data_IF_866117916435
#
_entry.id   IF_866117916435
#
_cell.length_a   1.000
_cell.length_b   1.000
_cell.length_c   1.000
_cell.angle_alpha   90.00
_cell.angle_beta   90.00
_cell.angle_gamma   90.00
#
_symmetry.space_group_name_H-M   'P 1'
#
loop_
_entity.id
_entity.type
_entity.pdbx_description
1 polymer ?
#
# COMPACT_ATOMS: atom_id res chain seq x y z
N UNK A 1 27.73 6.62 -27.79
CA UNK A 1 26.39 6.28 -27.31
C UNK A 1 26.23 7.13 -26.12
N UNK A 2 24.99 8.34 -25.69
CA UNK A 2 24.69 9.26 -25.01
C UNK A 2 24.26 8.37 -23.63
N UNK A 3 24.86 8.46 -22.48
CA UNK A 3 23.92 8.04 -21.28
C UNK A 3 23.21 8.90 -21.02
N UNK A 4 22.13 8.20 -21.13
CA UNK A 4 20.63 9.11 -20.96
C UNK A 4 20.76 9.46 -19.06
N UNK A 5 20.32 10.65 -18.46
CA UNK A 5 20.36 11.21 -17.48
C UNK A 5 19.11 10.71 -16.90
N UNK A 6 19.77 9.77 -15.71
CA UNK A 6 18.67 9.75 -14.62
C UNK A 6 18.56 10.80 -13.86
N UNK A 7 17.64 11.52 -13.05
CA UNK A 7 17.71 12.13 -11.96
C UNK A 7 16.42 11.97 -11.19
N UNK A 8 16.33 12.36 -9.72
CA UNK A 8 15.52 12.11 -8.92
C UNK A 8 14.93 13.76 -8.76
N UNK A 9 13.54 13.63 -8.37
CA UNK A 9 12.57 14.95 -8.30
C UNK A 9 11.77 14.56 -7.43
N UNK A 10 10.96 15.43 -6.37
CA UNK A 10 9.98 15.32 -5.86
C UNK A 10 8.65 15.26 -7.12
N UNK A 11 7.64 14.77 -6.75
CA UNK A 11 6.41 14.34 -7.76
C UNK A 11 5.68 15.39 -8.30
N UNK A 12 5.33 15.93 -8.78
CA UNK A 12 3.97 16.95 -9.26
C UNK A 12 3.00 16.44 -9.99
N UNK A 13 1.91 17.07 -9.37
CA UNK A 13 0.41 16.54 -10.20
C UNK A 13 0.39 16.44 -11.18
N UNK A 14 1.01 16.65 -12.43
CA UNK A 14 1.41 16.20 -13.99
C UNK A 14 1.63 15.00 -13.85
N UNK A 15 2.32 14.10 -12.93
CA UNK A 15 2.63 13.11 -12.81
C UNK A 15 1.82 11.76 -12.28
N UNK A 16 0.97 11.90 -11.98
CA UNK A 16 -0.41 11.20 -11.46
C UNK A 16 -0.66 10.33 -12.37
N UNK A 17 -1.51 10.55 -13.86
CA UNK A 17 -1.67 9.92 -14.58
C UNK A 17 -0.08 8.55 -14.88
N UNK A 18 1.13 9.28 -15.12
CA UNK A 18 2.31 7.97 -14.93
C UNK A 18 2.44 7.38 -13.63
N UNK A 19 2.35 7.95 -12.43
CA UNK A 19 2.44 6.98 -11.51
C UNK A 19 1.26 6.13 -11.45
N UNK A 20 -0.15 6.11 -11.69
CA UNK A 20 -1.39 5.43 -11.35
C UNK A 20 -1.25 4.50 -12.49
N UNK A 21 -0.25 4.67 -13.65
CA UNK A 21 -0.26 3.24 -14.36
C UNK A 21 1.24 2.37 -13.77
N UNK A 22 2.18 3.30 -13.44
CA UNK A 22 3.35 2.25 -12.58
C UNK A 22 2.80 1.60 -11.75
N UNK A 23 1.87 1.98 -10.93
CA UNK A 23 1.34 1.33 -9.84
C UNK A 23 -0.42 0.51 -9.25
N UNK A 24 -0.35 0.16 -10.73
CA UNK A 24 -1.65 -0.33 -11.19
C UNK A 24 -2.11 -1.89 -10.57
N UNK A 25 -0.85 -2.73 -10.03
CA UNK A 25 -0.91 -4.02 -9.59
C UNK A 25 -0.94 -3.83 -7.94
N UNK A 26 -0.87 -2.12 -7.62
CA UNK A 26 -0.75 -2.00 -6.06
C UNK A 26 -1.74 -1.18 -5.51
N UNK A 27 -2.91 -0.56 -6.58
CA UNK A 27 -3.66 0.51 -6.28
C UNK A 27 -5.23 -0.85 -6.07
N UNK A 28 -5.73 0.18 -5.24
CA UNK A 28 -7.22 -0.46 -5.27
C UNK A 28 -8.23 -0.59 -6.61
N UNK A 29 -8.99 -1.45 -6.25
CA UNK A 29 -10.12 -1.81 -7.56
C UNK A 29 -10.89 -0.47 -7.83
N UNK A 30 -10.30 0.24 -8.91
CA UNK A 30 -11.04 1.16 -9.07
C UNK A 30 -10.84 1.31 -11.07
N UNK A 31 -11.51 2.57 -11.13
CA UNK A 31 -11.21 2.97 -13.43
C UNK A 31 -10.04 3.60 -12.89
N UNK A 32 -9.14 4.27 -13.88
CA UNK A 32 -8.27 4.66 -14.30
C UNK A 32 -8.70 6.50 -13.83
N UNK A 33 -9.47 6.98 -13.82
CA UNK A 33 -10.10 8.58 -13.57
C UNK A 33 -9.78 8.51 -11.96
N UNK A 34 -10.63 7.70 -11.32
CA UNK A 34 -10.35 7.26 -9.84
C UNK A 34 -9.29 7.30 -9.17
N UNK A 35 -8.33 6.42 -9.86
CA UNK A 35 -6.50 5.86 -9.21
C UNK A 35 -6.02 7.42 -9.72
N UNK A 36 -6.27 8.29 -10.94
CA UNK A 36 -5.33 9.56 -10.88
C UNK A 36 -5.64 10.37 -9.94
N UNK A 37 -6.88 10.84 -9.49
CA UNK A 37 -7.57 11.38 -8.21
C UNK A 37 -6.66 10.94 -6.61
N UNK A 38 -6.98 9.81 -6.81
CA UNK A 38 -6.07 9.05 -5.62
C UNK A 38 -4.68 9.24 -5.48
N UNK A 39 -4.44 9.08 -6.43
CA UNK A 39 -2.89 9.77 -6.76
C UNK A 39 -2.56 11.39 -6.58
N UNK A 40 -3.01 12.45 -6.98
CA UNK A 40 -3.21 13.82 -6.47
C UNK A 40 -3.40 13.69 -5.53
N UNK A 41 -3.98 13.39 -4.68
CA UNK A 41 -4.27 13.24 -3.36
C UNK A 41 -3.14 12.98 -2.25
N UNK A 42 -2.43 11.90 -2.97
CA UNK A 42 -1.15 11.51 -2.11
C UNK A 42 0.18 12.17 -2.51
N UNK A 43 0.15 12.84 -3.62
CA UNK A 43 1.24 13.61 -4.14
C UNK A 43 1.16 15.43 -3.07
N UNK A 44 -0.42 15.78 -3.49
CA UNK A 44 -0.85 16.89 -2.35
C UNK A 44 -0.20 16.71 -0.57
N UNK A 45 -0.29 15.51 -0.26
CA UNK A 45 0.13 15.10 1.10
C UNK A 45 1.32 15.18 1.10
N UNK A 46 2.07 14.60 0.38
CA UNK A 46 3.78 14.53 0.64
C UNK A 46 4.54 15.55 0.18
N UNK A 47 4.08 16.58 -0.74
CA UNK A 47 4.35 18.09 -0.69
C UNK A 47 4.42 19.04 0.41
N UNK A 48 2.98 18.66 0.70
CA UNK A 48 2.58 19.70 2.27
C UNK A 48 3.50 19.08 3.83
N UNK A 49 4.12 17.86 3.62
CA UNK A 49 4.41 17.04 4.90
C UNK A 49 5.94 16.77 5.41
N UNK A 50 6.99 17.47 5.81
CA UNK A 50 8.20 17.02 6.13
C UNK A 50 8.48 15.19 6.43
N UNK A 51 7.65 14.97 7.07
CA UNK A 51 7.69 13.38 7.17
C UNK A 51 7.61 12.67 5.96
N UNK A 52 7.19 12.99 4.85
CA UNK A 52 7.06 12.32 3.31
C UNK A 52 7.85 13.20 2.43
N UNK A 53 7.49 11.74 1.27
CA UNK A 53 8.20 12.79 0.07
C UNK A 53 7.65 11.92 -0.91
N UNK A 54 6.91 12.66 -2.16
CA UNK A 54 6.99 11.44 -3.29
C UNK A 54 8.16 10.89 -4.38
N UNK A 55 9.29 10.85 -4.57
CA UNK A 55 10.30 10.98 -5.53
C UNK A 55 9.59 10.35 -6.54
N UNK A 56 10.14 10.63 -7.91
CA UNK A 56 9.88 10.16 -9.34
C UNK A 56 11.81 10.05 -9.70
N UNK A 57 11.74 9.21 -10.21
CA UNK A 57 12.91 9.05 -11.15
C UNK A 57 12.77 9.65 -12.63
N UNK A 58 13.32 10.99 -13.43
CA UNK A 58 13.26 11.20 -14.18
C UNK A 58 13.96 11.04 -15.93
N UNK A 59 13.29 10.41 -16.52
CA UNK A 59 14.58 10.03 -17.74
C UNK A 59 13.93 11.03 -18.62
N UNK A 60 15.06 12.18 -19.32
CA UNK A 60 14.58 12.25 -20.52
C UNK A 60 13.19 13.14 -20.11
N UNK A 61 12.14 13.79 -18.79
CA UNK A 61 11.44 13.82 -18.95
C UNK A 61 10.24 13.01 -18.89
N UNK A 62 10.23 11.79 -18.53
CA UNK A 62 9.48 10.84 -18.81
C UNK A 62 9.82 10.35 -16.90
N UNK A 63 8.55 10.13 -16.51
CA UNK A 63 8.78 8.91 -14.99
C UNK A 63 8.88 7.38 -15.57
N UNK A 64 10.60 7.75 -15.00
CA UNK A 64 10.74 5.99 -15.45
C UNK A 64 10.03 5.47 -13.85
N UNK A 65 10.29 6.28 -13.00
CA UNK A 65 9.81 4.55 -11.77
C UNK A 65 9.55 6.03 -10.51
N UNK A 66 9.06 5.40 -9.60
CA UNK A 66 8.86 6.57 -8.32
C UNK A 66 8.63 5.32 -6.71
N UNK A 67 9.11 6.38 -5.46
CA UNK A 67 8.79 5.50 -4.38
C UNK A 67 8.21 6.41 -3.75
N UNK A 68 7.11 6.32 -2.22
CA UNK A 68 6.56 7.15 -1.82
C UNK A 68 7.77 6.84 -0.39
N UNK A 69 8.27 7.76 0.21
CA UNK A 69 8.65 7.74 1.46
C UNK A 69 8.22 8.44 2.37
N UNK A 70 8.15 7.74 3.86
CA UNK A 70 7.07 8.19 5.18
C UNK A 70 7.97 7.67 6.12
N UNK A 71 7.96 8.95 7.05
CA UNK A 71 8.41 8.85 8.74
C UNK A 71 7.24 7.50 9.20
N UNK A 72 7.62 6.71 9.90
CA UNK A 72 6.53 5.66 10.73
C UNK A 72 7.57 5.43 11.75
N UNK A 73 6.65 4.61 12.88
CA UNK A 73 7.92 3.77 13.91
C UNK A 73 6.93 1.81 13.07
N UNK A 74 8.27 1.16 13.73
CA UNK A 74 8.23 -0.31 13.46
C UNK A 74 6.85 -1.01 13.51
N UNK A 75 5.99 -0.94 14.22
CA UNK A 75 4.88 -0.66 14.64
C UNK A 75 4.07 0.10 15.02
N UNK A 76 3.21 0.10 15.55
CA UNK A 76 1.93 1.18 16.47
C UNK A 76 2.57 1.10 17.85
N UNK A 77 3.39 0.02 18.23
CA UNK A 77 3.32 -0.07 19.73
C UNK A 77 5.12 -0.29 19.89
N UNK A 78 5.79 -0.56 18.61
CA UNK A 78 7.35 -0.22 19.23
C UNK A 78 7.66 0.69 18.24
N UNK A 79 7.95 2.12 19.04
CA UNK A 79 8.27 3.28 18.55
C UNK A 79 9.00 3.62 17.55
N UNK A 80 10.36 2.90 17.73
CA UNK A 80 11.34 2.73 17.15
C UNK A 80 10.81 3.19 15.74
N UNK A 81 11.47 4.53 15.39
CA UNK A 81 11.95 5.16 14.13
C UNK A 81 11.82 4.83 12.76
N UNK A 82 11.39 4.78 11.83
CA UNK A 82 11.72 3.94 10.15
C UNK A 82 11.13 4.58 9.29
N UNK A 83 12.32 4.98 7.83
CA UNK A 83 11.50 5.54 7.18
C UNK A 83 10.69 4.47 6.23
N UNK A 84 9.85 4.42 5.96
CA UNK A 84 9.16 3.56 4.56
C UNK A 84 9.49 4.09 3.05
N UNK A 85 10.22 3.12 2.61
CA UNK A 85 10.02 3.17 0.90
C UNK A 85 9.08 2.31 0.21
N UNK A 86 7.79 2.99 0.46
CA UNK A 86 6.79 2.29 -0.28
C UNK A 86 6.60 2.31 -1.79
N UNK A 87 5.95 1.22 -2.10
CA UNK A 87 6.39 0.87 -3.64
C UNK A 87 6.96 1.32 -4.62
N UNK A 88 8.43 1.13 -4.23
CA UNK A 88 9.58 1.54 -5.09
C UNK A 88 9.68 0.65 -6.39
N UNK A 89 9.15 1.02 -7.71
CA UNK A 89 8.78 0.70 -9.04
C UNK A 89 9.11 1.41 -10.06
N UNK A 90 9.76 0.40 -10.54
CA UNK A 90 10.17 0.94 -11.95
C UNK A 90 9.63 0.35 -13.14
N UNK A 91 9.32 1.14 -14.19
CA UNK A 91 8.73 0.63 -15.44
C UNK A 91 9.48 -0.11 -16.25
N UNK A 92 9.26 -1.66 -16.51
CA UNK A 92 9.85 -2.73 -17.68
C UNK A 92 10.91 -2.02 -18.27
N UNK A 93 10.60 -0.82 -19.14
CA UNK A 93 11.14 -0.66 -20.03
C UNK A 93 12.66 -0.09 -19.61
N UNK A 94 12.54 0.54 -18.11
CA UNK A 94 13.38 1.23 -17.88
C UNK A 94 14.47 0.68 -16.59
N UNK A 95 13.91 -0.63 -16.80
CA UNK A 95 14.65 -1.77 -15.52
C UNK A 95 16.07 -1.93 -16.15
N UNK A 96 16.83 -2.52 -15.14
CA UNK A 96 18.34 -2.78 -15.20
C UNK A 96 19.33 -1.16 -15.47
N UNK A 97 18.97 0.29 -15.58
CA UNK A 97 19.83 1.04 -15.24
C UNK A 97 19.70 1.53 -14.42
N UNK A 98 20.02 0.91 -12.91
CA UNK A 98 20.69 1.58 -11.31
C UNK A 98 19.31 2.28 -11.22
N UNK A 99 17.80 2.67 -12.02
CA UNK A 99 16.95 3.10 -11.40
C UNK A 99 16.39 2.98 -9.85
N UNK A 100 15.97 1.66 -9.79
CA UNK A 100 15.69 0.92 -8.60
C UNK A 100 16.49 1.06 -7.09
N UNK A 101 18.50 1.38 -7.68
CA UNK A 101 19.11 1.44 -6.62
C UNK A 101 19.27 3.24 -6.38
N UNK A 102 18.54 4.00 -7.32
CA UNK A 102 18.74 5.64 -7.15
C UNK A 102 17.80 5.48 -6.06
N UNK A 103 16.74 5.26 -6.51
CA UNK A 103 15.60 5.05 -5.47
C UNK A 103 15.31 5.14 -4.04
N UNK A 104 16.36 3.27 -4.18
CA UNK A 104 16.26 3.36 -2.86
C UNK A 104 17.47 4.04 -1.51
N UNK A 105 18.42 4.68 -2.70
CA UNK A 105 19.51 4.96 -2.14
C UNK A 105 18.58 6.61 -1.76
N UNK A 106 17.64 7.41 -2.07
CA UNK A 106 16.76 8.51 -1.86
C UNK A 106 15.67 8.39 -0.61
N UNK A 107 15.63 7.25 -0.54
CA UNK A 107 15.09 6.74 0.95
C UNK A 107 16.31 6.38 2.21
N UNK A 108 17.25 6.10 1.74
CA UNK A 108 18.21 6.15 2.53
C UNK A 108 18.51 7.80 3.01
N UNK A 109 18.56 8.58 2.45
CA UNK A 109 19.16 9.95 2.22
C UNK A 109 18.08 10.77 2.90
N UNK A 110 16.84 10.06 2.53
CA UNK A 110 15.94 10.67 3.61
C UNK A 110 15.93 10.85 4.88
N UNK A 111 16.16 9.26 5.16
CA UNK A 111 16.21 8.89 6.52
C UNK A 111 17.48 8.92 7.16
N UNK A 112 18.57 9.74 6.69
CA UNK A 112 19.75 10.30 6.90
C UNK A 112 19.62 12.02 7.49
N UNK A 113 18.92 12.34 6.44
CA UNK A 113 18.50 13.72 6.83
C UNK A 113 17.34 14.02 8.06
N UNK A 114 16.86 13.37 8.53
CA UNK A 114 16.09 13.23 9.35
C UNK A 114 16.36 12.45 10.84
N UNK A 115 17.67 12.00 10.57
CA UNK A 115 18.41 11.45 11.65
C UNK A 115 17.78 9.79 12.07
N UNK A 116 17.12 8.97 11.32
CA UNK A 116 16.57 7.67 11.55
C UNK A 116 17.02 6.50 11.26
N UNK A 117 17.09 5.78 11.62
CA UNK A 117 18.48 4.64 11.77
C UNK A 117 17.62 3.15 11.33
N UNK A 118 16.99 3.59 10.52
CA UNK A 118 15.88 2.36 10.11
C UNK A 118 15.18 3.05 9.00
N UNK A 119 16.00 1.83 7.75
CA UNK A 119 14.49 1.82 6.26
C UNK A 119 13.76 0.92 5.96
N UNK A 120 12.77 0.80 5.86
CA UNK A 120 12.01 -0.51 5.05
C UNK A 120 11.47 -0.24 4.28
N UNK A 121 11.14 -1.47 3.86
CA UNK A 121 9.85 -1.52 2.40
C UNK A 121 9.30 -2.84 2.60
N UNK A 122 8.42 -3.18 1.62
CA UNK A 122 7.29 -3.92 1.20
C UNK A 122 7.41 -4.06 -0.09
N UNK A 123 7.92 -5.67 -0.50
CA UNK A 123 7.62 -5.95 -1.74
C UNK A 123 6.44 -6.95 -1.93
N UNK A 124 5.80 -7.20 -3.35
CA UNK A 124 5.12 -8.08 -3.28
C UNK A 124 5.51 -9.65 -2.93
N UNK A 125 4.79 -10.26 -2.27
CA UNK A 125 5.38 -11.37 -1.75
C UNK A 125 5.35 -12.77 -2.67
N UNK A 126 4.99 -12.72 -3.96
CA UNK A 126 5.36 -13.24 -4.77
C UNK A 126 6.24 -12.72 -5.66
N UNK A 127 6.79 -11.79 -5.85
CA UNK A 127 7.63 -11.69 -7.03
C UNK A 127 8.89 -11.61 -6.05
N UNK A 128 9.43 -12.58 -6.64
CA UNK A 128 10.85 -13.01 -6.39
C UNK A 128 12.11 -12.26 -7.14
N UNK A 129 11.93 -11.79 -8.35
CA UNK A 129 12.63 -10.70 -8.58
C UNK A 129 12.81 -8.90 -7.60
N UNK A 130 11.63 -9.03 -7.03
CA UNK A 130 11.52 -7.52 -6.51
C UNK A 130 12.64 -8.11 -4.63
N UNK A 131 12.20 -9.29 -4.09
CA UNK A 131 12.70 -9.64 -2.89
C UNK A 131 14.04 -10.44 -3.36
N UNK A 132 14.61 -10.67 -4.39
CA UNK A 132 16.19 -11.02 -4.62
C UNK A 132 16.90 -9.50 -4.46
N UNK A 133 16.26 -8.54 -5.06
CA UNK A 133 16.79 -7.24 -5.36
C UNK A 133 16.64 -6.28 -3.77
N UNK A 134 15.65 -6.58 -2.50
CA UNK A 134 15.69 -6.05 -1.68
C UNK A 134 16.59 -6.52 -0.81
N UNK A 135 16.81 -8.00 -0.58
CA UNK A 135 17.82 -8.79 0.11
C UNK A 135 19.84 -8.60 -0.31
N UNK A 136 19.88 -7.79 -1.59
CA UNK A 136 21.06 -7.72 -2.40
C UNK A 136 21.37 -6.13 -1.30
N UNK A 137 20.36 -5.36 -0.99
CA UNK A 137 21.08 -4.38 -0.35
C UNK A 137 20.88 -4.11 0.93
N UNK A 138 20.44 -5.54 1.64
CA UNK A 138 20.54 -5.90 2.73
C UNK A 138 19.43 -5.67 3.72
N UNK A 139 18.29 -5.88 3.19
CA UNK A 139 16.89 -5.52 4.06
C UNK A 139 16.41 -7.12 3.43
N UNK A 140 16.45 -7.42 5.08
CA UNK A 140 15.44 -8.69 5.45
C UNK A 140 14.35 -8.62 5.87
N UNK A 141 13.29 -9.93 6.04
CA UNK A 141 12.78 -10.16 6.59
C UNK A 141 11.97 -9.70 7.63
N UNK A 142 11.45 -8.67 7.90
CA UNK A 142 10.96 -8.07 9.48
C UNK A 142 9.18 -8.78 9.54
N UNK A 143 8.37 -8.85 8.88
CA UNK A 143 7.08 -8.92 9.34
C UNK A 143 6.51 -9.53 7.94
N UNK A 144 5.26 -10.19 8.22
CA UNK A 144 4.56 -10.82 6.99
C UNK A 144 2.97 -10.04 7.27
N UNK A 145 2.46 -9.46 6.54
CA UNK A 145 1.15 -9.15 6.13
C UNK A 145 0.34 -9.76 5.88
N UNK A 146 -0.66 -10.06 6.45
CA UNK A 146 -1.95 -10.98 6.15
C UNK A 146 -3.14 -10.58 5.95
N UNK A 147 -3.81 -10.64 4.60
CA UNK A 147 -5.14 -10.32 4.32
C UNK A 147 -6.19 -10.80 3.76
N UNK A 148 -7.13 -10.86 4.01
CA UNK A 148 -8.09 -11.27 2.99
C UNK A 148 -9.40 -10.45 3.57
N UNK A 149 -10.54 -10.43 2.83
CA UNK A 149 -11.66 -9.82 3.05
C UNK A 149 -12.03 -10.29 4.07
N UNK A 150 -13.05 -9.57 5.36
CA UNK A 150 -13.76 -9.61 6.64
C UNK A 150 -14.58 -10.50 6.68
N UNK A 151 -15.76 -10.46 5.73
CA UNK A 151 -16.07 -11.74 5.34
C UNK A 151 -15.90 -13.12 5.32
N UNK A 152 -14.75 -12.89 4.44
CA UNK A 152 -14.27 -14.40 4.63
C UNK A 152 -13.22 -14.57 5.81
N UNK A 153 -12.62 -13.87 6.66
CA UNK A 153 -11.90 -14.43 7.52
C UNK A 153 -12.97 -14.50 8.79
N UNK A 154 -14.59 -13.78 8.57
CA UNK A 154 -15.62 -14.03 9.44
C UNK A 154 -16.19 -15.33 9.64
N UNK A 155 -16.25 -15.68 8.16
CA UNK A 155 -16.87 -17.06 8.02
C UNK A 155 -16.27 -18.42 8.61
N UNK A 156 -14.95 -18.34 8.39
CA UNK A 156 -13.72 -19.11 8.61
C UNK A 156 -13.50 -19.32 10.24
N UNK A 157 -13.37 -17.69 11.01
CA UNK A 157 -13.33 -17.91 12.25
C UNK A 157 -14.72 -18.68 13.29
N UNK A 158 -15.92 -18.14 12.21
CA UNK A 158 -17.63 -18.90 12.50
C UNK A 158 -17.33 -20.34 12.64
N UNK A 159 -17.27 -20.93 11.49
CA UNK A 159 -17.26 -22.73 11.13
C UNK A 159 -15.98 -22.96 12.10
N UNK A 160 -15.27 -22.48 12.61
CA UNK A 160 -14.30 -23.18 13.68
C UNK A 160 -14.72 -23.07 15.65
N UNK A 161 -15.48 -22.54 15.35
CA UNK A 161 -16.21 -22.61 16.87
C UNK A 161 -16.59 -23.79 17.56
N UNK A 162 -16.37 -24.08 18.51
CA UNK A 162 -16.98 -25.85 18.77
C UNK A 162 -18.03 -25.48 19.15
N UNK A 163 -18.84 -27.10 18.95
CA UNK A 163 -20.35 -27.31 18.96
C UNK A 163 -21.18 -26.43 20.11
N UNK A 164 -20.80 -26.62 21.33
CA UNK A 164 -21.26 -25.76 22.46
C UNK A 164 -21.76 -24.75 22.76
N UNK A 165 -21.10 -23.48 21.49
CA UNK A 165 -21.25 -21.88 21.46
C UNK A 165 -21.95 -22.24 20.00
N UNK A 166 -22.15 -23.17 19.22
CA UNK A 166 -23.42 -23.01 18.08
C UNK A 166 -25.00 -22.81 18.70
N UNK A 167 -25.36 -23.16 19.71
CA UNK A 167 -26.96 -23.13 19.88
C UNK A 167 -27.08 -21.32 20.11
N UNK A 168 -26.33 -21.01 21.31
CA UNK A 168 -26.49 -19.47 21.12
C UNK A 168 -26.03 -18.68 20.69
N UNK A 169 -25.27 -19.15 19.12
CA UNK A 169 -25.32 -18.36 18.08
C UNK A 169 -26.78 -18.84 17.27
N UNK A 170 -27.43 -19.88 17.23
CA UNK A 170 -28.75 -20.49 16.64
C UNK A 170 -29.77 -19.82 16.95
N UNK A 171 -29.69 -19.46 18.94
CA UNK A 171 -30.72 -18.93 19.26
C UNK A 171 -30.90 -16.74 18.85
N UNK A 172 -29.63 -16.21 18.41
CA UNK A 172 -29.40 -15.35 18.18
C UNK A 172 -29.87 -14.53 16.86
N UNK A 173 -29.82 -15.68 15.51
CA UNK A 173 -29.69 -15.84 14.32
C UNK A 173 -31.53 -15.78 14.21
N UNK A 174 -31.65 -16.94 15.11
CA UNK A 174 -33.45 -17.17 15.45
C UNK A 174 -33.95 -15.92 15.40
N UNK A 175 -33.74 -15.08 17.03
CA UNK A 175 -34.36 -13.69 17.17
C UNK A 175 -34.13 -12.31 16.16
N UNK A 176 -33.01 -12.51 15.58
CA UNK A 176 -32.82 -11.21 14.65
C UNK A 176 -33.56 -11.66 13.18
N UNK A 177 -33.84 -12.71 12.69
CA UNK A 177 -34.57 -13.15 12.08
C UNK A 177 -36.25 -12.58 12.30
N UNK A 178 -36.69 -13.39 13.32
CA UNK A 178 -38.03 -13.32 14.01
C UNK A 178 -38.19 -11.62 14.40
N UNK A 179 -37.08 -10.89 14.55
CA UNK A 179 -37.41 -9.40 14.17
C UNK A 179 -37.70 -8.51 12.89
N UNK A 180 -36.84 -9.42 12.24
CA UNK A 180 -36.45 -8.86 10.42
C UNK A 180 -38.13 -9.29 9.92
N UNK A 181 -38.85 -10.12 10.40
CA UNK A 181 -39.97 -11.26 10.01
C UNK A 181 -41.31 -9.87 10.37
N UNK A 182 -41.49 -9.61 12.16
CA UNK A 182 -42.23 -8.72 12.71
C UNK A 182 -42.21 -7.36 12.20
N UNK A 183 -40.92 -6.71 11.77
CA UNK A 183 -40.86 -5.13 11.17
C UNK A 183 -41.09 -5.16 9.87
N UNK A 184 -41.38 -6.09 9.10
CA UNK A 184 -42.40 -6.80 7.49
C UNK A 184 -43.67 -6.56 7.82
N UNK A 185 -44.06 -7.14 8.57
CA UNK A 185 -45.39 -7.34 9.37
C UNK A 185 -46.13 -6.46 9.61
N UNK A 186 -45.21 -5.20 10.37
CA UNK A 186 -45.90 -3.76 10.93
C UNK A 186 -45.63 -2.96 9.27
N UNK A 187 -45.11 -3.11 8.10
CA UNK A 187 -44.61 -2.03 7.23
C UNK A 187 -45.78 -2.91 6.02
N UNK A 188 -47.09 -3.17 6.33
CA UNK A 188 -48.33 -3.69 5.24
C UNK A 188 -49.40 -3.09 5.95
N UNK A 189 -49.76 -1.90 5.58
CA UNK A 189 -51.01 -1.43 5.68
C UNK A 189 -51.82 -2.15 4.59
N UNK A 190 -52.48 -2.65 5.60
CA UNK A 190 -53.56 -3.63 4.08
C UNK A 190 -54.73 -2.26 4.37
N UNK A 191 -55.49 -1.98 2.78
CA UNK A 191 -56.76 -1.49 2.17
C UNK A 191 -56.66 0.00 2.27
#
# INVERSE_FOLDING_TARGET
MSRSLVSLRCAELADAPALAELWADALRRADRHDHIADLELVIKKAAASPEQRLIVADQDGAVAGAVLLRVTTLTPINLEQVVQAISPHVFPHYRRHGIGRLLMESAVSFAEELGVAHVGTAAASASRDANRFMARLGLGPHAMLRLAPTVAVRAKLTAQRPALAATSGRQLTRVLAARRSMRRAQTTPGG
#
